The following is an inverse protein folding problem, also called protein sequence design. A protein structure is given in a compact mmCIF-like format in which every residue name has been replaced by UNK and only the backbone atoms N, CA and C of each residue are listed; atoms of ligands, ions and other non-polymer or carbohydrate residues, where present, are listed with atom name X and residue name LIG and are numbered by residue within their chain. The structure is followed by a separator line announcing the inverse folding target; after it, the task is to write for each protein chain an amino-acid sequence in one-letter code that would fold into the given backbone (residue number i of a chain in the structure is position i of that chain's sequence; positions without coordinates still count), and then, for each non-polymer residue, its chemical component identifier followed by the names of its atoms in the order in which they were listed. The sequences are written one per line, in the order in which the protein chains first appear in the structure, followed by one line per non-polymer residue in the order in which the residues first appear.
data_IF_347958434506
#
_entry.id   IF_347958434506
#
_cell.length_a   1.000
_cell.length_b   1.000
_cell.length_c   1.000
_cell.angle_alpha   90.00
_cell.angle_beta   90.00
_cell.angle_gamma   90.00
#
_symmetry.space_group_name_H-M   'P 1'
#
loop_
_entity.id
_entity.type
_entity.pdbx_description
1 polymer ?
#
# COMPACT_ATOMS: atom_id res chain seq x y z
N UNK A 1 -8.28 -2.70 -8.26
CA UNK A 1 -7.92 -1.95 -9.55
C UNK A 1 -7.16 -2.62 -10.51
N UNK A 2 -7.13 -1.69 -12.03
CA UNK A 2 -6.41 -2.44 -12.79
C UNK A 2 -4.83 -1.91 -12.68
N UNK A 3 -3.82 -3.01 -12.95
CA UNK A 3 -2.82 -2.26 -13.02
C UNK A 3 -1.86 -3.28 -14.84
N UNK A 4 -0.87 -1.80 -15.30
CA UNK A 4 -0.28 -1.94 -16.82
C UNK A 4 1.08 -2.41 -16.03
N UNK A 5 2.10 -3.21 -16.02
CA UNK A 5 3.31 -3.45 -15.97
C UNK A 5 4.38 -3.28 -17.28
N UNK A 6 5.43 -2.38 -17.42
CA UNK A 6 5.95 -2.17 -18.13
C UNK A 6 7.22 -3.16 -18.37
N UNK A 7 7.42 -3.90 -19.36
CA UNK A 7 8.57 -4.78 -19.75
C UNK A 7 9.84 -4.56 -18.79
N UNK A 8 10.45 -2.75 -18.84
CA UNK A 8 11.43 -2.99 -18.33
C UNK A 8 11.07 -1.46 -17.25
N UNK A 9 11.72 -1.99 -15.80
CA UNK A 9 10.94 -1.60 -14.99
C UNK A 9 12.30 -1.11 -13.99
N UNK A 10 12.79 0.58 -14.01
CA UNK A 10 13.83 1.12 -13.42
C UNK A 10 13.13 2.00 -12.22
N UNK A 11 14.14 0.97 -10.76
CA UNK A 11 14.05 1.75 -9.58
C UNK A 11 14.39 3.01 -9.52
N UNK A 12 13.20 3.92 -8.87
CA UNK A 12 13.49 5.18 -8.58
C UNK A 12 13.52 5.88 -7.12
N UNK A 13 13.74 4.60 -6.45
CA UNK A 13 14.28 5.09 -4.91
C UNK A 13 14.28 3.62 -4.24
N UNK A 14 13.85 3.56 -3.05
CA UNK A 14 13.84 2.69 -1.74
C UNK A 14 13.48 3.09 -0.65
N UNK A 15 12.42 2.95 -0.79
CA UNK A 15 11.19 2.97 0.51
C UNK A 15 11.28 2.12 1.30
N UNK A 16 10.86 2.47 3.11
CA UNK A 16 10.74 1.70 3.55
C UNK A 16 8.73 2.00 4.65
N UNK A 17 8.28 1.04 4.32
CA UNK A 17 6.57 1.19 4.56
C UNK A 17 5.87 0.58 5.36
N UNK A 18 4.66 0.78 5.71
CA UNK A 18 3.65 -0.08 6.56
C UNK A 18 3.12 -0.36 5.11
N UNK A 19 2.28 -1.57 4.84
CA UNK A 19 1.46 -1.78 4.23
C UNK A 19 0.15 -2.58 4.79
N UNK A 20 -1.35 -2.41 4.71
CA UNK A 20 -2.86 -3.53 4.69
C UNK A 20 -2.76 -4.05 3.40
N UNK A 21 -2.23 -5.76 3.08
CA UNK A 21 -3.06 -6.17 2.10
C UNK A 21 -4.07 -6.23 1.93
N UNK A 22 -4.74 -5.78 0.27
CA UNK A 22 -6.15 -6.18 0.39
C UNK A 22 -6.73 -7.00 -0.46
N UNK A 23 -5.61 -7.25 -1.85
CA UNK A 23 -6.25 -8.03 -2.98
C UNK A 23 -4.69 -8.71 -3.48
N UNK A 24 -4.50 -9.73 -3.84
CA UNK A 24 -3.84 -10.47 -4.86
C UNK A 24 -3.94 -10.89 -6.29
N UNK A 25 -3.10 -11.03 -7.03
CA UNK A 25 -3.45 -11.29 -8.43
C UNK A 25 -1.95 -12.01 -8.52
N UNK A 26 -2.01 -13.22 -8.81
CA UNK A 26 -0.42 -13.97 -8.80
C UNK A 26 0.75 -13.83 -7.47
N UNK A 27 1.43 -13.36 -8.42
CA UNK A 27 2.82 -12.68 -7.61
C UNK A 27 2.52 -10.84 -7.10
N UNK A 28 0.95 -10.32 -7.36
CA UNK A 28 1.31 -8.93 -7.15
C UNK A 28 0.19 -9.05 -6.30
N UNK A 29 0.05 -7.85 -5.55
CA UNK A 29 -0.55 -7.59 -3.69
C UNK A 29 -0.74 -5.79 -3.73
N UNK A 30 -1.99 -5.52 -4.15
CA UNK A 30 -2.35 -4.27 -3.77
C UNK A 30 -2.77 -4.02 -2.33
N UNK A 31 -1.78 -2.90 -1.97
CA UNK A 31 -2.45 -2.89 -0.70
C UNK A 31 -2.20 -1.25 -0.08
N UNK A 32 -3.10 -0.91 1.03
CA UNK A 32 -3.29 0.37 1.39
C UNK A 32 -1.62 0.74 2.18
N UNK A 33 -1.36 2.33 2.24
CA UNK A 33 -0.56 2.19 3.18
C UNK A 33 -0.57 3.60 3.66
N UNK A 34 -0.41 4.33 4.97
CA UNK A 34 -0.69 5.51 5.08
C UNK A 34 0.29 6.33 4.89
N UNK A 35 0.57 7.20 4.19
CA UNK A 35 2.27 8.19 3.92
C UNK A 35 2.02 9.50 4.91
N UNK A 36 3.39 9.98 5.62
CA UNK A 36 2.97 10.86 5.54
C UNK A 36 3.46 12.29 5.11
N UNK A 37 3.03 12.73 3.98
CA UNK A 37 2.89 13.71 3.22
C UNK A 37 3.22 15.36 3.29
N UNK A 38 2.76 15.65 4.72
CA UNK A 38 2.92 16.49 5.21
C UNK A 38 3.66 16.24 6.95
N UNK A 39 4.23 16.65 7.89
CA UNK A 39 4.26 16.46 9.45
C UNK A 39 3.16 16.12 10.06
N UNK A 40 2.78 15.06 10.61
CA UNK A 40 1.70 14.40 10.93
C UNK A 40 0.46 14.26 10.11
N UNK A 41 1.07 14.20 8.80
CA UNK A 41 0.28 13.41 7.51
C UNK A 41 -0.50 12.08 7.61
N UNK A 42 -1.32 11.68 7.24
CA UNK A 42 -1.74 10.71 7.21
C UNK A 42 -2.73 10.08 5.59
N UNK A 43 -2.08 10.59 5.00
CA UNK A 43 -2.74 10.30 3.82
C UNK A 43 -2.53 8.75 2.97
N UNK A 44 -3.60 8.15 2.71
CA UNK A 44 -4.20 7.05 2.16
C UNK A 44 -3.84 7.21 0.83
N UNK A 45 -2.99 6.00 0.95
CA UNK A 45 -2.00 5.43 -0.69
C UNK A 45 -2.28 4.03 -1.11
N UNK A 46 -2.72 3.86 -2.43
CA UNK A 46 -2.88 2.58 -2.96
C UNK A 46 -1.75 2.15 -3.44
N UNK A 47 -0.97 1.34 -3.27
CA UNK A 47 0.81 0.77 -3.16
C UNK A 47 0.14 -0.66 -4.07
N UNK A 48 0.96 -1.31 -5.03
CA UNK A 48 1.90 -2.55 -5.21
C UNK A 48 2.38 -2.60 -4.72
N UNK A 49 2.47 -4.39 -4.33
CA UNK A 49 4.02 -4.63 -4.09
C UNK A 49 4.10 -6.47 -4.67
N UNK A 50 5.38 -6.37 -5.50
CA UNK A 50 5.35 -7.68 -6.04
C UNK A 50 6.29 -8.65 -5.27
N UNK A 51 5.51 -9.85 -4.44
CA UNK A 51 5.69 -10.75 -3.87
C UNK A 51 5.89 -12.22 -4.26
N UNK A 52 6.75 -12.55 -4.97
CA UNK A 52 7.53 -13.71 -5.35
C UNK A 52 7.48 -15.05 -4.66
N UNK A 53 7.14 -14.68 -3.06
CA UNK A 53 7.15 -15.72 -1.96
C UNK A 53 5.99 -15.91 -1.10
N UNK A 54 5.21 -15.11 -0.78
CA UNK A 54 4.27 -15.18 -0.59
C UNK A 54 4.34 -14.67 1.27
N UNK A 55 5.29 -13.56 0.95
CA UNK A 55 6.02 -12.92 2.64
C UNK A 55 4.80 -12.22 3.07
N UNK A 56 3.93 -11.97 2.35
CA UNK A 56 3.16 -10.39 2.77
C UNK A 56 1.80 -11.48 3.65
N UNK A 57 1.60 -11.12 5.08
CA UNK A 57 0.95 -11.60 5.63
C UNK A 57 -0.54 -10.85 5.26
N UNK A 58 -2.02 -11.48 4.90
CA UNK A 58 -3.21 -11.03 4.90
C UNK A 58 -3.81 -10.90 6.36
N UNK A 59 -3.45 -10.99 7.65
CA UNK A 59 -4.24 -11.21 8.72
C UNK A 59 -3.21 -9.68 9.37
N UNK A 60 -2.63 -9.15 9.18
CA UNK A 60 -1.97 -8.33 9.56
C UNK A 60 -1.50 -7.05 8.87
N UNK A 61 -0.80 -5.91 9.72
CA UNK A 61 0.16 -4.82 9.11
C UNK A 61 1.63 -5.68 8.98
N UNK A 62 2.23 -5.67 7.12
CA UNK A 62 3.26 -5.91 7.27
C UNK A 62 4.17 -4.30 7.31
N UNK A 63 5.63 -4.67 7.72
CA UNK A 63 6.41 -3.43 7.49
C UNK A 63 7.42 -4.26 6.47
N UNK A 64 7.62 -3.10 4.96
CA UNK A 64 8.14 -3.80 4.19
C UNK A 64 9.31 -2.66 3.65
N UNK A 65 10.70 -3.32 3.53
CA UNK A 65 11.34 -2.54 2.76
C UNK A 65 11.96 -2.93 1.13
N UNK A 66 11.72 -1.86 0.13
CA UNK A 66 11.61 -2.34 -1.22
C UNK A 66 12.24 -1.40 -1.94
N UNK A 67 12.87 -1.68 -3.38
CA UNK A 67 13.04 -0.74 -4.66
C UNK A 67 11.37 -0.63 -4.97
N UNK A 68 11.42 1.05 -5.30
CA UNK A 68 10.42 1.76 -6.02
C UNK A 68 10.12 1.98 -7.39
N UNK A 69 9.21 1.90 -7.99
CA UNK A 69 8.67 2.17 -8.69
C UNK A 69 7.07 3.28 -9.43
N UNK A 70 6.78 3.13 -10.34
CA UNK A 70 5.19 3.88 -10.46
C UNK A 70 5.13 2.93 -12.13
N UNK A 71 3.65 2.47 -11.65
CA UNK A 71 3.04 1.72 -12.56
C UNK A 71 1.80 2.83 -12.82
N UNK A 72 1.14 2.53 -14.16
CA UNK A 72 0.06 3.01 -14.75
C UNK A 72 -0.93 1.75 -14.27
N UNK A 73 -2.16 2.65 -13.41
CA UNK A 73 -3.13 2.29 -13.09
C UNK A 73 -4.66 2.66 -12.89
N UNK A 74 -5.57 2.00 -13.19
CA UNK A 74 -7.14 2.46 -13.37
C UNK A 74 -7.92 1.87 -12.29
N UNK A 75 -9.24 2.11 -12.07
CA UNK A 75 -10.27 2.03 -11.02
C UNK A 75 -9.27 2.53 -9.59
N UNK A 76 -8.41 3.61 -9.42
CA UNK A 76 -8.27 3.70 -8.34
C UNK A 76 -9.14 4.17 -7.44
N UNK A 77 -9.86 5.21 -7.97
CA UNK A 77 -10.68 5.84 -7.48
C UNK A 77 -12.35 4.90 -6.61
N UNK A 78 -11.79 4.06 -7.37
CA UNK A 78 -13.29 2.68 -7.15
C UNK A 78 -13.12 1.91 -5.75
N UNK A 79 -11.18 1.62 -5.74
CA UNK A 79 -11.06 1.20 -4.54
C UNK A 79 -11.10 1.58 -3.51
N UNK A 80 -10.69 3.24 -3.50
CA UNK A 80 -10.65 4.26 -2.31
C UNK A 80 -12.20 4.11 -2.13
N UNK A 81 -13.31 3.98 -2.95
CA UNK A 81 -14.31 4.12 -2.19
C UNK A 81 -15.21 2.94 -1.73
N UNK A 82 -14.48 1.82 -2.11
CA UNK A 82 -14.72 0.67 -1.36
C UNK A 82 -14.15 0.67 -0.17
N UNK A 83 -12.76 1.10 0.18
CA UNK A 83 -12.15 1.10 1.51
C UNK A 83 -12.85 1.85 2.62
N UNK A 84 -13.68 2.80 2.03
CA UNK A 84 -14.35 4.02 2.60
C UNK A 84 -15.13 3.75 3.57
N UNK A 85 -15.94 2.94 3.18
CA UNK A 85 -17.02 2.11 3.58
C UNK A 85 -16.92 0.89 4.63
N UNK A 86 -15.35 0.75 4.67
CA UNK A 86 -15.05 -0.34 5.90
C UNK A 86 -14.13 0.79 7.19
N UNK A 87 -13.69 1.70 6.50
CA UNK A 87 -12.84 2.69 7.16
C UNK A 87 -12.95 4.04 7.21
N UNK A 88 -12.45 4.79 7.80
CA UNK A 88 -12.34 6.31 7.86
C UNK A 88 -10.96 6.40 6.73
N UNK A 89 -11.06 7.30 5.80
CA UNK A 89 -9.87 7.94 5.23
C UNK A 89 -10.24 9.51 5.31
N UNK A 90 -9.04 10.18 6.02
CA UNK A 90 -9.18 11.32 6.09
C UNK A 90 -8.44 12.40 4.84
N UNK A 91 -7.64 11.83 4.08
CA UNK A 91 -7.19 12.21 2.89
C UNK A 91 -6.75 10.97 2.01
N UNK A 92 -7.07 11.23 0.72
CA UNK A 92 -6.76 9.93 -0.04
C UNK A 92 -5.26 10.50 -1.48
N UNK A 93 -4.53 9.96 -1.86
CA UNK A 93 -3.90 10.00 -2.98
C UNK A 93 -4.53 9.52 -4.52
N UNK A 94 -5.01 10.64 -4.83
CA UNK A 94 -5.70 10.26 -5.97
C UNK A 94 -4.82 9.99 -7.41
N UNK A 95 -4.15 8.88 -7.77
CA UNK A 95 -3.07 8.74 -8.84
C UNK A 95 -3.59 8.02 -9.81
N UNK A 96 -3.00 8.28 -11.36
CA UNK A 96 -3.61 7.64 -12.01
C UNK A 96 -2.11 6.47 -12.11
N UNK A 97 -0.72 7.06 -11.59
CA UNK A 97 0.17 6.22 -11.16
C UNK A 97 0.48 5.64 -9.85
N UNK A 98 0.20 4.30 -9.48
CA UNK A 98 0.28 4.03 -8.23
C UNK A 98 2.23 3.44 -8.08
N UNK A 99 2.71 3.64 -6.71
CA UNK A 99 4.00 2.85 -6.83
C UNK A 99 3.67 1.18 -6.91
N UNK A 100 4.75 0.82 -7.48
CA UNK A 100 5.05 -0.34 -7.17
C UNK A 100 6.54 -0.76 -6.68
N UNK A 101 6.58 -1.63 -5.37
CA UNK A 101 7.51 -2.18 -4.91
C UNK A 101 7.83 -3.51 -5.28
N UNK A 102 9.00 -3.63 -5.51
CA UNK A 102 9.88 -4.96 -5.98
C UNK A 102 11.31 -5.00 -5.25
N UNK A 103 11.70 -6.47 -5.19
CA UNK A 103 13.08 -6.67 -3.96
C UNK A 103 12.87 -6.42 -3.04
N UNK A 104 11.68 -6.78 -2.36
CA UNK A 104 10.67 -6.45 -0.79
C UNK A 104 11.67 -7.22 0.18
N UNK A 105 11.84 -7.04 1.27
CA UNK A 105 12.07 -7.64 2.41
C UNK A 105 10.91 -7.05 3.56
N UNK A 106 10.56 -8.08 4.05
CA UNK A 106 9.75 -7.98 5.79
C UNK A 106 10.65 -7.44 6.55
N UNK A 107 10.30 -6.46 7.49
CA UNK A 107 11.20 -5.34 8.44
C UNK A 107 10.86 -6.09 9.77
N UNK A 108 11.17 -6.68 10.50
CA UNK A 108 10.95 -6.78 11.99
C UNK A 108 11.19 -5.52 12.34
N UNK A 109 11.56 -4.73 12.47
CA UNK A 109 12.11 -3.53 13.52
C UNK A 109 12.42 -2.18 12.61
N UNK A 110 10.93 -2.03 12.39
CA UNK A 110 10.97 -1.09 11.24
C UNK A 110 11.53 0.45 11.76
N UNK A 111 12.13 1.64 10.85
CA UNK A 111 12.41 2.72 10.97
C UNK A 111 10.84 3.30 11.38
N UNK A 112 10.48 4.06 12.04
CA UNK A 112 9.45 4.53 13.09
C UNK A 112 9.80 5.90 12.31
N UNK A 113 10.51 6.52 12.19
CA UNK A 113 11.05 8.23 11.29
C UNK A 113 10.43 7.91 9.99
N UNK A 114 10.55 6.81 9.19
CA UNK A 114 10.39 6.73 7.53
C UNK A 114 8.89 7.45 7.85
N UNK A 115 8.94 8.15 6.53
CA UNK A 115 7.06 8.99 6.55
C UNK A 115 6.11 7.70 5.49
N UNK A 116 6.76 6.55 5.04
CA UNK A 116 5.76 5.39 4.86
C UNK A 116 5.28 4.45 6.30
N UNK A 117 5.90 5.36 7.43
CA UNK A 117 5.56 4.66 8.84
C UNK A 117 5.00 5.07 9.60
N UNK A 118 5.26 6.64 10.15
CA UNK A 118 4.79 7.73 10.25
C UNK A 118 3.35 7.63 10.38
N UNK A 119 2.80 7.76 8.48
CA UNK A 119 1.57 8.19 8.69
C UNK A 119 0.40 7.16 8.88
N UNK A 120 0.76 5.77 9.02
CA UNK A 120 0.00 4.70 9.96
C UNK A 120 0.11 4.74 11.52
N UNK A 121 1.41 5.53 11.92
CA UNK A 121 1.09 5.59 13.22
C UNK A 121 0.75 7.04 13.40
N UNK A 122 0.54 8.22 12.67
CA UNK A 122 -0.90 9.23 12.87
C UNK A 122 -1.69 8.58 12.41
N UNK A 123 -2.74 7.78 11.68
CA UNK A 123 -3.93 7.13 11.37
C UNK A 123 -3.93 7.01 12.89
N UNK A 124 -3.27 5.78 13.29
CA UNK A 124 -4.09 5.14 14.42
C UNK A 124 -3.75 6.07 15.83
N UNK A 125 -2.96 6.82 15.60
CA UNK A 125 -3.08 7.93 17.21
C UNK A 125 -4.77 8.58 16.55
N UNK A 126 -5.38 8.97 15.94
CA UNK A 126 -6.61 9.75 15.83
C UNK A 126 -7.70 7.75 15.62
N UNK A 127 -7.35 7.28 15.06
CA UNK A 127 -8.57 6.52 14.68
C UNK A 127 -8.46 5.22 15.55
N UNK A 128 -7.74 4.57 16.53
CA UNK A 128 -7.13 3.83 17.15
C UNK A 128 -6.70 2.44 16.82
N UNK A 129 -7.13 1.82 15.85
CA UNK A 129 -7.59 0.60 15.64
C UNK A 129 -8.10 0.66 13.92
N UNK A 130 -7.62 -0.41 13.36
CA UNK A 130 -7.75 -0.96 12.13
C UNK A 130 -8.10 -2.61 11.83
N UNK A 131 -9.54 -2.87 11.51
CA UNK A 131 -9.51 -4.11 11.09
C UNK A 131 -9.51 -4.60 10.28
N UNK A 132 -8.14 -5.41 9.91
CA UNK A 132 -7.54 -5.47 8.78
C UNK A 132 -8.16 -6.63 7.90
N UNK A 133 -8.52 -7.73 8.45
CA UNK A 133 -9.45 -8.67 8.25
C UNK A 133 -10.83 -8.49 7.24
N UNK A 134 -11.37 -7.04 8.18
CA UNK A 134 -12.43 -6.62 7.43
C UNK A 134 -12.15 -5.74 5.99
N UNK A 135 -10.97 -5.59 5.61
CA UNK A 135 -10.41 -5.09 4.66
C UNK A 135 -10.05 -5.68 2.96
N UNK A 136 -9.68 -7.23 3.93
CA UNK A 136 -9.68 -8.20 2.81
C UNK A 136 -10.56 -8.32 2.36
N UNK A 137 -10.05 -8.28 0.53
CA UNK A 137 -11.03 -8.88 -0.53
C UNK A 137 -11.70 -7.38 -1.20
N UNK A 138 -11.70 -6.31 -0.13
CA UNK A 138 -12.74 -5.15 -0.86
C UNK A 138 -12.82 -4.71 -1.64
N UNK A 139 -11.58 -4.55 -2.39
CA UNK A 139 -10.86 -4.80 -3.90
C UNK A 139 -10.76 -5.62 -4.53
N UNK A 140 -10.48 -5.19 -5.89
CA UNK A 140 -10.12 -6.43 -7.06
C UNK A 140 -8.74 -5.68 -7.83
N UNK A 141 -7.75 -6.88 -7.64
CA UNK A 141 -6.96 -6.90 -8.35
C UNK A 141 -6.38 -7.26 -9.76
N UNK A 142 -6.29 -6.56 -10.94
CA UNK A 142 -6.24 -7.10 -12.25
C UNK A 142 -4.57 -6.32 -12.80
N UNK A 143 -4.19 -7.49 -13.24
CA UNK A 143 -3.24 -7.41 -14.11
C UNK A 143 -3.18 -7.72 -15.56
N UNK A 144 -2.69 -5.99 -16.35
CA UNK A 144 -3.30 -6.17 -17.76
C UNK A 144 -2.10 -5.88 -18.83
#
# INVERSE_FOLDING_TARGET
MKIKIKSIVKPIGEEELSIIPLAENGVFVECLNFYEDIEGGRQARLVVVLDKYGDIKFDQINYIKGKKTYIDAEGVDEDFNSIKKIIKLDRIARMYRVPLYFDIQIVDNPDMNSRGIKGLINYLAVHKEINITSLRNVVRLEVI
#
